data_IF_951794981533
#
_entry.id   IF_951794981533
#
_cell.length_a   1.000
_cell.length_b   1.000
_cell.length_c   1.000
_cell.angle_alpha   90.00
_cell.angle_beta   90.00
_cell.angle_gamma   90.00
#
_symmetry.space_group_name_H-M   'P 1'
#
loop_
_entity.id
_entity.type
_entity.pdbx_description
1 polymer ?
#
# COMPACT_ATOMS: atom_id res chain seq x y z
N UNK A 1 -4.94 -1.32 -3.47
CA UNK A 1 -5.64 -2.46 -2.46
C UNK A 1 -6.97 -2.77 -2.64
N UNK A 2 -7.28 -4.28 -3.22
CA UNK A 2 -9.09 -4.28 -2.95
C UNK A 2 -8.93 -5.23 -2.18
N UNK A 3 -10.40 -5.16 -1.54
CA UNK A 3 -10.83 -6.24 -0.61
C UNK A 3 -11.99 -6.68 -1.52
N UNK A 4 -11.91 -7.97 -1.13
CA UNK A 4 -13.13 -9.28 -1.59
C UNK A 4 -14.13 -9.71 -0.42
N UNK A 5 -15.65 -9.77 -0.61
CA UNK A 5 -16.12 -10.89 0.05
C UNK A 5 -15.62 -12.27 0.04
N UNK A 6 -16.22 -13.27 0.44
CA UNK A 6 -15.83 -14.60 0.29
C UNK A 6 -16.16 -15.13 -0.86
N UNK A 7 -17.65 -14.74 -1.70
CA UNK A 7 -18.28 -14.76 -3.09
C UNK A 7 -17.31 -13.86 -4.29
N UNK A 8 -16.61 -13.47 -3.31
CA UNK A 8 -15.41 -12.88 -4.59
C UNK A 8 -16.13 -11.09 -5.05
N UNK A 9 -16.90 -10.71 -4.39
CA UNK A 9 -17.45 -9.01 -4.56
C UNK A 9 -16.79 -8.15 -4.13
N UNK A 10 -16.28 -7.29 -4.89
CA UNK A 10 -15.43 -6.19 -4.49
C UNK A 10 -16.03 -5.19 -3.26
N UNK A 11 -15.41 -5.32 -2.45
CA UNK A 11 -16.34 -4.61 -1.08
C UNK A 11 -15.40 -2.98 -0.94
N UNK A 12 -14.29 -2.69 -1.20
CA UNK A 12 -13.79 -1.72 -0.86
C UNK A 12 -12.68 -1.36 -2.09
N UNK A 13 -12.22 -0.56 -2.63
CA UNK A 13 -10.81 -0.25 -3.35
C UNK A 13 -9.83 1.18 -2.39
N UNK A 14 -8.83 0.83 -2.20
CA UNK A 14 -7.86 2.24 -2.17
C UNK A 14 -6.64 1.95 -2.76
N UNK A 15 -6.14 3.10 -2.69
CA UNK A 15 -5.02 3.64 -3.74
C UNK A 15 -5.22 4.77 -4.58
N UNK A 16 -4.40 5.60 -4.46
CA UNK A 16 -4.54 7.26 -5.73
C UNK A 16 -3.67 6.80 -6.69
N UNK A 17 -3.62 7.70 -7.87
CA UNK A 17 -2.66 7.95 -8.96
C UNK A 17 -1.30 8.38 -8.81
N UNK A 18 -1.36 9.07 -7.93
CA UNK A 18 0.14 9.46 -7.35
C UNK A 18 0.72 8.38 -6.45
N UNK A 19 1.27 7.47 -6.89
CA UNK A 19 2.19 6.43 -6.34
C UNK A 19 2.92 6.82 -5.49
N UNK A 20 3.71 8.26 -4.83
CA UNK A 20 4.26 8.57 -4.16
C UNK A 20 3.38 8.40 -2.80
N UNK A 21 2.25 9.57 -2.71
CA UNK A 21 1.32 10.38 -1.87
C UNK A 21 1.04 8.87 -0.80
N UNK A 22 0.54 9.56 0.44
CA UNK A 22 0.28 8.36 1.64
C UNK A 22 -1.26 7.62 1.33
N UNK A 23 -0.83 6.75 1.26
CA UNK A 23 -2.26 5.62 0.97
C UNK A 23 -2.87 5.15 -0.59
N UNK A 24 -1.41 5.64 -1.14
CA UNK A 24 -0.99 5.57 -2.87
C UNK A 24 0.06 4.23 -2.70
N UNK A 25 0.48 3.99 -3.60
CA UNK A 25 1.24 2.35 -3.99
C UNK A 25 2.05 2.99 -5.28
N UNK A 26 3.57 2.18 -4.98
CA UNK A 26 4.55 2.18 -5.86
C UNK A 26 4.98 0.86 -6.34
N UNK A 27 5.19 0.29 -5.53
CA UNK A 27 5.59 -0.97 -5.99
C UNK A 27 5.41 -2.39 -4.65
N UNK A 28 3.87 -2.09 -4.27
CA UNK A 28 3.63 -3.33 -3.18
C UNK A 28 3.72 -4.71 -3.58
N UNK A 29 4.07 -5.49 -2.80
CA UNK A 29 4.25 -7.10 -2.64
C UNK A 29 4.26 -7.24 -1.59
N UNK A 30 4.12 -6.59 -0.74
CA UNK A 30 3.48 -7.64 1.08
C UNK A 30 2.16 -7.35 1.37
N UNK A 31 1.52 -7.64 1.97
CA UNK A 31 0.41 -7.33 2.47
C UNK A 31 0.29 -8.57 3.96
N UNK A 32 -0.39 -7.52 5.03
CA UNK A 32 -0.06 -8.15 6.17
C UNK A 32 -1.82 -8.09 7.11
N UNK A 33 -2.51 -8.55 7.59
CA UNK A 33 -3.81 -7.64 8.84
C UNK A 33 -3.29 -8.24 10.24
N UNK A 34 -3.66 -7.79 11.33
CA UNK A 34 -3.27 -7.61 12.16
C UNK A 34 -4.51 -8.54 12.58
N UNK A 35 -4.46 -8.41 14.39
CA UNK A 35 -6.08 -8.90 14.90
C UNK A 35 -6.77 -8.20 15.08
N UNK A 36 -6.52 -6.46 14.85
CA UNK A 36 -7.25 -5.21 15.09
C UNK A 36 -7.92 -5.25 13.65
N UNK A 37 -7.64 -5.53 12.82
CA UNK A 37 -8.31 -5.63 11.20
C UNK A 37 -6.88 -4.58 10.46
N UNK A 38 -6.19 -3.95 11.59
CA UNK A 38 -4.91 -3.30 10.78
C UNK A 38 -4.36 -3.41 9.67
N UNK A 39 -4.37 -3.23 8.59
CA UNK A 39 -3.59 -3.37 7.10
C UNK A 39 -2.31 -3.02 7.14
N UNK A 40 -1.59 -3.81 7.03
CA UNK A 40 0.35 -3.50 6.35
C UNK A 40 0.46 -3.69 5.39
N UNK A 41 1.35 -2.94 4.37
CA UNK A 41 1.67 -3.03 3.02
C UNK A 41 3.00 -2.65 2.89
N UNK A 42 3.84 -3.50 2.73
CA UNK A 42 5.37 -3.33 2.18
C UNK A 42 5.24 -3.08 0.82
N UNK A 43 6.59 -2.27 0.42
CA UNK A 43 6.85 -1.82 -1.42
C UNK A 43 8.12 -1.93 -1.53
N UNK A 44 8.71 -2.65 -2.42
CA UNK A 44 10.24 -2.33 -2.99
C UNK A 44 10.10 -1.22 -3.85
N UNK A 45 10.18 0.25 -3.09
CA UNK A 45 10.31 1.29 -4.06
C UNK A 45 11.46 1.91 -4.43
N UNK A 46 12.60 1.28 -3.76
CA UNK A 46 13.92 1.81 -3.71
C UNK A 46 14.17 1.01 -5.17
N UNK A 47 14.41 -0.04 -5.57
CA UNK A 47 14.58 -0.76 -6.70
C UNK A 47 13.57 -0.48 -7.72
N UNK A 48 12.96 0.16 -7.73
CA UNK A 48 11.42 -0.09 -8.87
C UNK A 48 11.53 1.25 -9.50
N UNK A 49 11.44 2.79 -8.11
CA UNK A 49 11.78 3.69 -8.45
C UNK A 49 12.93 4.66 -7.87
N UNK A 50 13.05 4.91 -6.51
CA UNK A 50 14.20 5.91 -5.84
C UNK A 50 15.46 5.52 -6.76
N UNK A 51 16.39 4.22 -6.68
CA UNK A 51 17.48 4.21 -7.19
C UNK A 51 17.46 4.11 -9.06
N UNK A 52 15.82 4.33 -9.49
CA UNK A 52 16.35 5.39 -10.67
C UNK A 52 16.17 6.61 -10.88
N UNK A 53 16.00 7.77 -10.00
CA UNK A 53 15.69 8.87 -9.44
C UNK A 53 14.32 9.15 -10.31
N UNK A 54 13.11 8.23 -10.22
CA UNK A 54 11.78 8.22 -10.86
C UNK A 54 10.86 8.77 -9.09
N UNK A 55 11.22 8.59 -8.20
CA UNK A 55 10.77 8.93 -6.94
C UNK A 55 12.00 9.52 -6.08
N UNK A 56 11.07 10.63 -5.19
CA UNK A 56 11.94 10.92 -4.15
C UNK A 56 12.52 10.14 -2.89
N UNK A 57 13.83 10.68 -2.20
CA UNK A 57 14.53 9.37 -1.52
C UNK A 57 13.22 9.76 -0.40
N UNK A 58 13.19 9.00 0.61
CA UNK A 58 12.10 8.59 1.34
C UNK A 58 10.95 8.56 1.48
N UNK A 59 10.82 8.59 0.24
CA UNK A 59 9.32 7.60 -0.45
C UNK A 59 9.18 6.44 0.37
N UNK A 60 7.72 6.27 0.43
CA UNK A 60 7.59 5.12 1.64
C UNK A 60 8.06 3.77 1.16
N UNK A 61 8.29 3.20 2.04
CA UNK A 61 8.53 1.74 1.77
C UNK A 61 7.73 0.26 2.69
N UNK A 62 6.78 0.96 3.28
CA UNK A 62 6.18 0.34 4.55
C UNK A 62 4.95 1.65 4.76
N UNK A 63 3.33 0.77 4.57
CA UNK A 63 2.74 1.47 5.10
C UNK A 63 1.59 0.85 6.21
N UNK A 64 1.62 1.17 6.86
CA UNK A 64 0.21 0.63 8.40
C UNK A 64 -0.87 1.66 8.15
N UNK A 65 -2.31 1.22 7.60
CA UNK A 65 -3.63 1.46 7.23
C UNK A 65 -4.26 1.05 8.87
N UNK A 66 -4.67 2.04 9.72
CA UNK A 66 -5.07 1.54 10.80
C UNK A 66 -6.90 2.20 10.76
N UNK A 67 -7.78 1.52 11.32
CA UNK A 67 -9.31 1.72 11.61
C UNK A 67 -8.91 2.60 12.53
N UNK A 68 -9.07 3.81 13.03
CA UNK A 68 -8.86 4.78 13.93
C UNK A 68 -10.06 4.25 14.63
N UNK A 69 -9.94 4.19 15.64
CA UNK A 69 -10.74 3.73 16.84
C UNK A 69 -10.09 4.58 18.12
#
# INVERSE_FOLDING_TARGET
VSVFDRDGRLLARWGGPDATAAGSFAAPHGLAVDSRGDVYVSEVTWTFAVSRGLAPEGTHTFQKFALGR
#
